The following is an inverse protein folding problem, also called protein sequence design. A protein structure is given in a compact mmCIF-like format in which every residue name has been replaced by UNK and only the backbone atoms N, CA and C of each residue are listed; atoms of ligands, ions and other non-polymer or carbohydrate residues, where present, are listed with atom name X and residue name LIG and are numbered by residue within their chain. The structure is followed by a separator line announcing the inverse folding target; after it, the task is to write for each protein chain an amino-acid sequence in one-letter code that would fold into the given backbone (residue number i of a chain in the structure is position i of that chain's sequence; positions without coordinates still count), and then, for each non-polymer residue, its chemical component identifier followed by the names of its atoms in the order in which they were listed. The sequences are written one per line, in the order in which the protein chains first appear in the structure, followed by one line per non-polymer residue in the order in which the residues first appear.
data_IF_115406716938
#
_entry.id   IF_115406716938
#
_cell.length_a   1.000
_cell.length_b   1.000
_cell.length_c   1.000
_cell.angle_alpha   90.00
_cell.angle_beta   90.00
_cell.angle_gamma   90.00
#
_symmetry.space_group_name_H-M   'P 1'
#
loop_
_entity.id
_entity.type
_entity.pdbx_description
1 polymer ?
#
# COMPACT_ATOMS: atom_id res chain seq x y z
N UNK A 1 2.99 -2.28 18.85
CA UNK A 1 1.54 -2.25 17.68
C UNK A 1 1.83 -1.14 17.28
N UNK A 2 2.66 -0.66 16.16
CA UNK A 2 3.55 0.26 15.82
C UNK A 2 2.45 1.00 14.53
N UNK A 3 2.11 -0.22 13.46
CA UNK A 3 1.55 0.41 12.42
C UNK A 3 0.09 0.38 12.57
N UNK A 4 -0.17 -0.08 13.43
CA UNK A 4 -1.72 0.12 13.97
C UNK A 4 -1.94 1.53 14.57
N UNK A 5 -1.05 1.37 15.54
CA UNK A 5 -1.32 3.16 16.03
C UNK A 5 -0.93 4.29 15.07
N UNK A 6 -0.06 4.15 14.12
CA UNK A 6 -0.20 5.30 13.35
C UNK A 6 -1.04 5.18 12.41
N UNK A 7 -1.89 4.02 11.80
CA UNK A 7 -2.95 4.06 10.89
C UNK A 7 -4.17 4.44 11.74
N UNK A 8 -4.35 4.20 13.19
CA UNK A 8 -5.44 5.03 13.98
C UNK A 8 -5.38 6.33 14.01
N UNK A 9 -4.32 6.67 14.28
CA UNK A 9 -3.75 8.33 14.57
C UNK A 9 -4.31 8.87 13.03
N UNK A 10 -4.34 8.33 11.98
CA UNK A 10 -4.48 8.80 10.76
C UNK A 10 -5.54 8.65 10.12
N UNK A 11 -6.52 8.02 10.99
CA UNK A 11 -7.81 7.93 10.77
C UNK A 11 -8.15 8.94 10.31
N UNK A 12 -8.94 9.42 9.04
CA UNK A 12 -10.25 10.22 8.21
C UNK A 12 -8.81 11.27 7.96
N UNK A 13 -7.23 10.98 7.69
CA UNK A 13 -6.70 11.96 7.24
C UNK A 13 -5.91 11.40 5.93
N UNK A 14 -5.95 12.14 4.87
CA UNK A 14 -5.15 11.97 3.46
C UNK A 14 -4.14 10.97 3.53
N UNK A 15 -3.99 9.87 3.57
CA UNK A 15 -3.02 8.76 3.62
C UNK A 15 -2.67 8.18 2.54
N UNK A 16 -1.29 8.43 1.69
CA UNK A 16 -1.18 7.50 0.74
C UNK A 16 -0.31 6.03 1.13
N UNK A 17 -0.71 5.04 0.86
CA UNK A 17 0.34 4.32 0.90
C UNK A 17 0.32 3.24 -0.24
N UNK A 18 1.82 2.44 -0.50
CA UNK A 18 2.10 2.31 -1.41
C UNK A 18 2.68 0.82 -1.18
N UNK A 19 2.21 0.06 -2.01
CA UNK A 19 3.29 -1.63 -1.50
C UNK A 19 3.70 -2.45 -3.09
N UNK A 20 4.25 -3.41 -2.65
CA UNK A 20 4.47 -4.19 -3.69
C UNK A 20 3.63 -5.28 -3.58
N UNK A 21 2.97 -5.80 -2.41
CA UNK A 21 1.93 -7.04 -1.65
C UNK A 21 0.98 -6.53 -2.93
N UNK A 22 -0.03 -7.92 -3.14
CA UNK A 22 -0.95 -7.50 -2.98
C UNK A 22 -2.27 -7.65 -2.06
N UNK A 23 -3.32 -7.47 -2.19
CA UNK A 23 -4.04 -7.46 -0.70
C UNK A 23 -4.25 -8.49 -0.25
N UNK A 24 -4.29 -9.49 -0.63
CA UNK A 24 -4.03 -11.14 0.13
C UNK A 24 -3.41 -11.01 0.46
N UNK A 25 -1.88 -11.10 0.42
CA UNK A 25 -0.30 -10.98 0.67
C UNK A 25 -0.52 -9.79 1.64
N UNK A 26 -1.46 -8.17 1.79
CA UNK A 26 -1.12 -7.42 2.57
C UNK A 26 -1.90 -8.22 4.33
N UNK A 27 -3.30 -9.06 3.75
CA UNK A 27 -3.81 -9.42 5.21
C UNK A 27 -3.21 -10.69 5.78
N UNK A 28 -1.77 -11.19 4.78
CA UNK A 28 -1.57 -12.57 5.69
C UNK A 28 -0.44 -11.98 6.62
N UNK A 29 0.23 -10.91 5.77
CA UNK A 29 1.59 -10.28 6.36
C UNK A 29 1.06 -9.78 7.89
N UNK A 30 0.02 -8.82 7.89
CA UNK A 30 -0.03 -7.79 8.85
C UNK A 30 -1.77 -7.82 9.37
N UNK A 31 -2.55 -8.93 9.00
CA UNK A 31 -4.10 -9.14 9.23
C UNK A 31 -4.40 -8.04 8.74
N UNK A 32 -6.33 -8.87 9.05
CA UNK A 32 -7.12 -8.18 8.59
C UNK A 32 -7.17 -6.83 8.89
N UNK A 33 -7.03 -6.48 10.16
CA UNK A 33 -7.62 -5.17 10.84
C UNK A 33 -7.09 -4.26 10.18
N UNK A 34 -5.51 -4.45 9.58
CA UNK A 34 -4.47 -3.61 9.23
C UNK A 34 -5.13 -3.16 7.79
N UNK A 35 -5.16 -4.16 6.69
CA UNK A 35 -6.22 -4.27 5.27
C UNK A 35 -7.34 -2.88 5.45
N UNK A 36 -7.95 -3.25 6.40
CA UNK A 36 -9.48 -2.61 6.40
C UNK A 36 -9.02 -1.42 6.79
N UNK A 37 -8.19 -0.21 7.10
CA UNK A 37 -7.90 0.90 8.00
C UNK A 37 -7.38 1.14 6.89
N UNK A 38 -6.34 0.75 5.86
CA UNK A 38 -6.16 1.24 4.55
C UNK A 38 -6.75 1.49 3.69
N UNK A 39 -7.91 0.23 3.30
CA UNK A 39 -8.71 0.77 2.67
C UNK A 39 -10.20 1.25 2.63
N UNK A 40 -10.17 1.97 4.88
CA UNK A 40 -11.17 2.86 4.61
C UNK A 40 -11.39 3.80 3.61
N UNK A 41 -12.10 4.07 3.30
CA UNK A 41 -12.46 5.78 2.52
C UNK A 41 -11.14 5.52 1.29
N UNK A 42 -10.86 4.50 0.62
CA UNK A 42 -9.61 4.24 -0.41
C UNK A 42 -10.70 4.32 -1.88
N UNK A 43 -11.76 3.77 -1.82
CA UNK A 43 -12.68 3.58 -3.02
C UNK A 43 -12.63 4.88 -4.33
N UNK A 44 -12.14 4.39 -5.33
CA UNK A 44 -11.78 5.17 -6.19
C UNK A 44 -10.48 5.50 -6.64
N UNK A 45 -9.95 5.28 -5.11
CA UNK A 45 -7.97 5.78 -5.26
C UNK A 45 -7.26 4.58 -5.60
N UNK A 46 -7.53 3.35 -5.95
CA UNK A 46 -6.51 2.48 -6.01
C UNK A 46 -6.38 2.22 -6.80
N UNK A 47 -4.81 2.77 -7.04
CA UNK A 47 -4.27 2.37 -8.42
C UNK A 47 -3.34 0.82 -8.29
N UNK A 48 -3.35 0.12 -9.32
CA UNK A 48 -2.63 -1.12 -9.25
C UNK A 48 -1.75 -1.04 -10.10
N UNK A 49 -0.28 -0.92 -10.09
CA UNK A 49 0.68 -1.13 -11.28
C UNK A 49 0.91 -2.55 -11.78
N UNK A 50 0.48 -2.72 -12.67
CA UNK A 50 0.88 -4.27 -13.44
C UNK A 50 2.12 -4.67 -14.03
N UNK A 51 2.83 -4.06 -14.23
CA UNK A 51 3.71 -3.73 -15.49
C UNK A 51 4.97 -2.40 -15.27
N UNK A 52 5.44 -2.61 -13.93
CA UNK A 52 6.17 -1.76 -13.66
C UNK A 52 7.91 -2.09 -13.62
N UNK A 53 8.52 -1.06 -15.09
CA UNK A 53 9.88 -1.51 -15.08
C UNK A 53 10.84 -0.64 -14.48
N UNK A 54 12.16 -1.64 -13.97
CA UNK A 54 13.04 -0.70 -13.13
C UNK A 54 13.39 -0.02 -13.83
N UNK A 55 13.11 1.71 -13.42
CA UNK A 55 13.76 2.50 -14.36
C UNK A 55 15.10 3.14 -14.08
N UNK A 56 15.83 2.48 -13.07
CA UNK A 56 17.42 2.24 -12.89
C UNK A 56 17.99 2.11 -14.12
N UNK A 57 17.61 0.60 -14.49
CA UNK A 57 18.23 0.04 -15.94
C UNK A 57 18.02 0.64 -16.82
N UNK A 58 17.28 1.53 -17.06
CA UNK A 58 16.91 1.61 -18.69
C UNK A 58 18.00 3.28 -19.21
N UNK A 59 18.85 3.67 -17.95
CA UNK A 59 19.96 4.63 -17.84
C UNK A 59 21.20 3.76 -18.50
N UNK A 60 21.49 2.63 -18.25
CA UNK A 60 22.46 1.84 -18.60
C UNK A 60 22.22 0.79 -19.86
N UNK A 61 22.01 1.56 -20.86
CA UNK A 61 22.03 1.02 -22.09
C UNK A 61 23.85 -0.01 -22.26
N UNK A 62 23.75 -1.04 -22.17
CA UNK A 62 25.57 -1.62 -22.89
C UNK A 62 25.82 -1.32 -24.18
#
# INVERSE_FOLDING_TARGET
DTLTGLLEARQNMATVVTTNLTAKELQEAYGERILSRILQNSQGFVVSMKTTKDKRLMGVSA
#
